data_IF_923177646173
#
_entry.id   IF_923177646173
#
_cell.length_a   1.000
_cell.length_b   1.000
_cell.length_c   1.000
_cell.angle_alpha   90.00
_cell.angle_beta   90.00
_cell.angle_gamma   90.00
#
_symmetry.space_group_name_H-M   'P 1'
#
loop_
_entity.id
_entity.type
_entity.pdbx_description
1 polymer ?
#
# COMPACT_ATOMS: atom_id res chain seq x y z
N UNK A 1 -31.60 65.03 38.38
CA UNK A 1 -30.94 64.10 39.21
C UNK A 1 -31.76 62.74 38.98
N UNK A 2 -31.59 61.87 37.73
CA UNK A 2 -32.13 60.48 37.62
C UNK A 2 -31.13 59.55 38.16
N UNK A 3 -31.17 59.09 38.85
CA UNK A 3 -30.53 57.67 39.49
C UNK A 3 -31.13 56.62 38.69
N UNK A 4 -30.43 55.95 37.65
CA UNK A 4 -30.61 54.60 37.56
C UNK A 4 -30.30 53.60 38.38
N UNK A 5 -31.69 52.87 38.34
CA UNK A 5 -31.77 51.76 39.31
C UNK A 5 -31.20 50.62 38.48
N UNK A 6 -29.89 50.52 38.67
CA UNK A 6 -29.27 48.98 37.54
C UNK A 6 -30.60 47.82 38.30
N UNK A 7 -31.51 47.15 37.61
CA UNK A 7 -32.09 46.02 37.48
C UNK A 7 -31.06 44.84 37.63
N UNK A 8 -30.97 44.30 38.93
CA UNK A 8 -30.08 43.07 39.20
C UNK A 8 -30.89 41.92 38.56
N UNK A 9 -29.73 41.89 37.21
CA UNK A 9 -30.16 40.73 35.93
C UNK A 9 -29.68 39.31 36.91
N UNK A 10 -29.06 38.81 37.85
CA UNK A 10 -28.11 37.80 38.45
C UNK A 10 -28.54 36.65 38.22
N UNK A 11 -29.45 36.39 38.04
CA UNK A 11 -29.99 34.77 37.50
C UNK A 11 -30.05 34.87 35.96
N UNK A 12 -30.57 35.42 35.12
CA UNK A 12 -30.91 35.28 33.49
C UNK A 12 -29.56 34.75 33.08
N UNK A 13 -28.18 35.66 33.33
CA UNK A 13 -27.45 35.54 32.75
C UNK A 13 -26.39 34.07 32.94
N UNK A 14 -27.10 33.82 33.59
CA UNK A 14 -26.80 32.13 34.17
C UNK A 14 -27.69 31.03 33.57
N UNK A 15 -28.85 31.21 32.99
CA UNK A 15 -29.82 30.41 31.99
C UNK A 15 -29.38 30.89 30.54
N UNK A 16 -29.02 31.60 30.08
CA UNK A 16 -28.51 32.77 29.22
C UNK A 16 -27.04 31.52 28.61
N UNK A 17 -26.13 31.38 30.08
CA UNK A 17 -24.67 30.75 29.41
C UNK A 17 -25.24 29.49 29.70
N UNK A 18 -25.95 28.54 30.07
CA UNK A 18 -26.58 27.71 30.12
C UNK A 18 -26.78 27.10 28.82
N UNK A 19 -27.69 28.19 27.95
CA UNK A 19 -28.23 27.70 26.96
C UNK A 19 -27.26 27.89 25.84
N UNK A 20 -26.74 28.91 25.42
CA UNK A 20 -25.65 29.09 24.99
C UNK A 20 -24.62 27.59 25.07
N UNK A 21 -24.32 27.31 25.94
CA UNK A 21 -23.38 26.11 26.08
C UNK A 21 -23.77 24.66 25.56
N UNK A 22 -25.42 24.48 25.81
CA UNK A 22 -26.28 24.05 25.43
C UNK A 22 -25.96 23.88 23.43
N UNK A 23 -26.19 24.52 23.28
CA UNK A 23 -26.16 24.87 21.75
C UNK A 23 -24.37 24.83 21.24
N UNK A 24 -23.59 25.13 21.72
CA UNK A 24 -22.53 24.61 21.28
C UNK A 24 -21.85 22.74 21.43
N UNK A 25 -22.76 22.64 22.77
CA UNK A 25 -22.53 20.93 22.65
C UNK A 25 -23.34 20.19 21.67
N UNK A 26 -24.29 21.21 21.03
CA UNK A 26 -24.62 20.13 19.95
C UNK A 26 -24.42 20.50 18.89
N UNK A 27 -23.92 21.78 18.46
CA UNK A 27 -23.05 22.00 17.29
C UNK A 27 -22.08 20.60 17.52
N UNK A 28 -21.22 20.63 18.43
CA UNK A 28 -19.67 19.74 18.44
C UNK A 28 -20.25 18.24 17.71
N UNK A 29 -21.67 17.25 18.19
CA UNK A 29 -22.27 16.68 18.11
C UNK A 29 -22.04 15.90 16.95
N UNK A 30 -22.26 17.34 15.58
CA UNK A 30 -22.23 16.97 14.09
C UNK A 30 -21.18 17.46 13.75
N UNK A 31 -20.37 17.70 14.19
CA UNK A 31 -18.71 18.68 13.97
C UNK A 31 -17.46 17.59 14.16
N UNK A 32 -17.69 16.57 15.11
CA UNK A 32 -17.02 15.86 15.42
C UNK A 32 -16.32 14.41 14.13
N UNK A 33 -17.83 13.97 13.49
CA UNK A 33 -17.45 13.00 13.17
C UNK A 33 -17.24 13.48 11.19
N UNK A 34 -17.69 14.71 10.76
CA UNK A 34 -17.21 15.31 9.94
C UNK A 34 -15.56 15.28 10.05
N UNK A 35 -15.09 15.75 10.96
CA UNK A 35 -13.42 15.66 10.61
C UNK A 35 -12.76 14.93 10.89
N UNK A 36 -13.28 13.29 11.41
CA UNK A 36 -12.82 12.29 11.77
C UNK A 36 -12.67 11.67 10.32
N UNK A 37 -13.78 11.70 9.53
CA UNK A 37 -13.88 11.71 7.69
C UNK A 37 -12.87 12.16 7.09
N UNK A 38 -12.45 13.73 7.38
CA UNK A 38 -11.53 14.46 6.69
C UNK A 38 -9.76 13.72 6.77
N UNK A 39 -9.56 13.17 8.33
CA UNK A 39 -8.29 12.90 8.76
C UNK A 39 -7.92 11.96 7.83
N UNK A 40 -9.47 10.81 7.72
CA UNK A 40 -9.20 9.12 7.14
C UNK A 40 -8.82 9.98 5.74
N UNK A 41 -9.42 10.68 5.10
CA UNK A 41 -8.92 10.61 3.49
C UNK A 41 -7.86 11.47 3.96
N UNK A 42 -6.87 12.47 4.40
CA UNK A 42 -5.96 12.88 4.33
C UNK A 42 -5.14 11.85 4.17
N UNK A 43 -4.92 10.88 5.36
CA UNK A 43 -4.38 9.73 5.35
C UNK A 43 -4.38 8.32 4.39
N UNK A 44 -5.53 8.41 3.86
CA UNK A 44 -5.48 7.99 2.69
C UNK A 44 -4.65 8.26 1.38
N UNK A 45 -4.71 9.49 1.11
CA UNK A 45 -3.85 10.19 0.22
C UNK A 45 -2.74 9.92 0.64
N UNK A 46 -2.12 9.96 1.88
CA UNK A 46 -0.72 9.35 2.11
C UNK A 46 0.19 8.34 2.24
N UNK A 47 -1.22 7.31 2.41
CA UNK A 47 -0.82 6.46 2.00
C UNK A 47 -0.32 5.79 0.72
N UNK A 48 -1.60 6.06 0.09
CA UNK A 48 -0.98 5.93 -1.71
C UNK A 48 -0.17 6.34 -2.22
N UNK A 49 0.64 7.83 -1.80
CA UNK A 49 1.83 8.59 -1.87
C UNK A 49 2.75 7.56 -1.36
N UNK A 50 3.12 7.45 -0.34
CA UNK A 50 4.01 6.40 0.33
C UNK A 50 4.01 5.03 -0.38
N UNK A 51 3.17 4.33 -0.95
CA UNK A 51 2.94 3.44 -1.25
C UNK A 51 3.42 3.30 -3.09
N UNK A 52 3.49 4.10 -3.85
CA UNK A 52 3.86 4.51 -4.60
C UNK A 52 5.37 4.92 -4.66
N UNK A 53 5.75 5.54 -3.39
CA UNK A 53 7.47 6.19 -3.78
C UNK A 53 8.13 4.30 -3.10
N UNK A 54 7.20 3.56 -2.62
CA UNK A 54 8.37 2.29 -2.84
C UNK A 54 7.95 1.49 -4.30
N UNK A 55 7.12 1.58 -4.51
CA UNK A 55 6.80 1.10 -6.37
C UNK A 55 8.01 1.83 -7.30
N UNK A 56 7.95 3.16 -6.96
CA UNK A 56 8.86 3.49 -7.89
C UNK A 56 10.94 3.16 -7.45
N UNK A 57 10.90 2.71 -5.76
CA UNK A 57 12.37 2.69 -5.71
C UNK A 57 12.85 1.30 -5.76
N UNK A 58 11.53 0.11 -6.12
CA UNK A 58 11.52 -1.18 -6.42
C UNK A 58 11.97 -0.86 -7.83
N UNK A 59 10.81 -0.09 -8.88
CA UNK A 59 11.53 0.17 -10.31
C UNK A 59 13.30 0.83 -10.76
N UNK A 60 13.27 1.88 -9.91
CA UNK A 60 14.78 2.26 -10.07
C UNK A 60 15.92 1.31 -9.86
N UNK A 61 15.68 0.10 -8.50
CA UNK A 61 16.01 -1.07 -8.56
C UNK A 61 16.63 -1.83 -9.99
N UNK A 62 15.46 -2.39 -10.29
CA UNK A 62 15.29 -3.26 -11.60
C UNK A 62 16.30 -2.38 -12.28
N UNK A 63 16.03 -0.79 -13.14
CA UNK A 63 16.73 -0.27 -13.76
C UNK A 63 18.34 -0.26 -13.26
N UNK A 64 18.50 -0.58 -11.92
CA UNK A 64 20.18 -0.70 -11.52
C UNK A 64 20.65 -1.71 -11.60
N UNK A 65 20.14 -2.66 -11.60
CA UNK A 65 20.31 -4.02 -11.32
C UNK A 65 18.58 -4.95 -11.92
N UNK A 66 19.26 -5.51 -13.80
CA UNK A 66 18.11 -5.51 -14.27
C UNK A 66 18.08 -7.11 -14.06
N UNK A 67 16.52 -7.41 -13.67
CA UNK A 67 16.24 -9.01 -13.37
C UNK A 67 16.37 -9.04 -11.27
N UNK A 68 17.23 -8.54 -10.80
CA UNK A 68 17.41 -8.39 -9.72
C UNK A 68 16.25 -8.05 -8.67
N UNK A 69 15.58 -8.27 -7.53
CA UNK A 69 14.40 -7.59 -6.49
C UNK A 69 15.26 -7.56 -5.30
N UNK A 70 15.25 -6.52 -4.62
CA UNK A 70 15.66 -6.14 -3.26
C UNK A 70 14.93 -7.21 -2.46
N UNK A 71 16.29 -7.15 -1.12
CA UNK A 71 15.55 -8.18 -0.56
C UNK A 71 14.68 -7.81 1.14
N UNK A 72 15.30 -6.66 1.58
CA UNK A 72 15.26 -5.79 2.42
C UNK A 72 15.03 -4.32 2.03
N UNK A 73 13.65 -3.62 3.05
CA UNK A 73 14.28 -2.13 2.49
C UNK A 73 15.23 -1.31 3.11
N UNK A 74 15.87 -2.28 3.83
CA UNK A 74 17.28 -0.97 3.74
C UNK A 74 18.73 -1.35 2.64
N UNK A 75 18.42 -2.72 1.44
CA UNK A 75 18.78 -2.39 0.47
C UNK A 75 18.50 -1.23 -0.25
N UNK A 76 17.12 -0.57 -0.62
CA UNK A 76 16.94 0.11 -1.48
C UNK A 76 17.79 1.54 -0.72
N UNK A 77 17.82 1.91 0.22
CA UNK A 77 18.33 2.95 0.78
C UNK A 77 19.97 3.19 0.49
N UNK A 78 20.67 1.79 0.99
CA UNK A 78 22.10 1.54 0.06
C UNK A 78 22.31 2.03 -1.39
N UNK A 79 21.21 1.35 -1.82
CA UNK A 79 21.35 1.74 -3.41
C UNK A 79 20.59 3.11 -3.91
N UNK A 80 20.21 3.99 -2.75
CA UNK A 80 19.98 5.07 -2.93
C UNK A 80 18.78 5.25 -3.73
N UNK A 81 17.53 4.33 -3.83
CA UNK A 81 16.42 3.97 -5.01
C UNK A 81 15.52 4.78 -3.62
N UNK A 82 15.82 4.57 -2.47
CA UNK A 82 15.02 5.35 -1.40
C UNK A 82 15.41 6.44 -0.61
N UNK A 83 15.14 7.46 -0.07
CA UNK A 83 15.89 8.54 0.54
C UNK A 83 15.82 7.76 1.92
N UNK A 84 14.38 7.81 2.17
CA UNK A 84 14.24 7.27 4.14
C UNK A 84 13.22 5.83 3.54
N UNK A 85 12.67 5.04 4.87
CA UNK A 85 11.69 4.10 4.98
C UNK A 85 10.52 5.52 5.66
N UNK A 86 9.64 5.10 4.51
CA UNK A 86 8.15 6.14 4.57
C UNK A 86 7.71 4.82 6.11
N UNK A 87 6.57 5.27 7.33
CA UNK A 87 5.77 4.74 7.64
C UNK A 87 4.26 4.34 6.76
N UNK A 88 3.90 3.56 7.75
CA UNK A 88 2.41 2.84 7.15
C UNK A 88 1.31 4.51 8.34
N UNK A 89 0.52 5.23 7.75
CA UNK A 89 -0.03 6.41 8.61
C UNK A 89 -1.22 5.70 8.40
N UNK A 90 -1.80 4.08 7.94
CA UNK A 90 -2.85 3.73 8.49
C UNK A 90 -3.07 2.60 9.90
N UNK A 91 -1.40 2.30 10.08
CA UNK A 91 -1.24 1.71 11.44
C UNK A 91 -0.38 2.24 12.33
N UNK A 92 -0.77 1.90 13.63
CA UNK A 92 -0.13 2.27 15.09
C UNK A 92 1.49 2.59 14.94
N UNK A 93 1.56 1.49 14.94
CA UNK A 93 2.90 0.68 14.55
C UNK A 93 3.88 1.41 13.36
N UNK A 94 3.58 1.61 12.49
CA UNK A 94 3.78 2.35 10.84
C UNK A 94 4.45 1.07 10.14
N UNK A 95 4.11 -0.16 10.44
CA UNK A 95 4.96 -1.07 9.99
C UNK A 95 4.14 -1.52 8.42
N UNK A 96 4.60 -1.85 7.24
CA UNK A 96 4.22 -2.16 6.53
C UNK A 96 4.05 -4.08 6.31
N UNK A 97 3.03 -4.49 5.56
CA UNK A 97 2.83 -5.69 4.99
C UNK A 97 3.54 -5.87 3.69
N UNK A 98 4.90 -6.36 3.99
CA UNK A 98 5.84 -6.76 2.15
C UNK A 98 5.07 -8.16 1.47
N UNK A 99 5.02 -6.59 0.25
CA UNK A 99 4.57 -7.73 -0.93
C UNK A 99 6.01 -8.79 -2.03
N UNK A 100 5.63 -9.59 -2.12
CA UNK A 100 6.53 -10.63 -2.27
C UNK A 100 6.26 -11.57 -3.99
N UNK A 101 7.61 -11.43 -4.48
CA UNK A 101 6.90 -12.15 -5.78
C UNK A 101 6.75 -13.95 -5.07
N UNK A 102 6.07 -14.18 -5.71
CA UNK A 102 5.30 -15.61 -4.94
C UNK A 102 6.25 -16.90 -6.14
N UNK A 103 6.85 -17.27 -5.23
CA UNK A 103 7.98 -18.56 -5.93
C UNK A 103 7.56 -19.81 -5.71
N UNK A 104 6.20 -19.91 -6.00
CA UNK A 104 5.62 -21.40 -6.24
C UNK A 104 6.71 -22.42 -6.33
N UNK A 105 6.36 -23.65 -6.34
CA UNK A 105 6.95 -24.86 -6.71
C UNK A 105 6.42 -25.09 -8.04
N UNK A 106 6.29 -24.12 -9.23
CA UNK A 106 6.10 -24.09 -10.69
C UNK A 106 6.70 -23.11 -11.12
N UNK A 107 7.62 -22.40 -10.47
CA UNK A 107 8.40 -21.87 -11.38
C UNK A 107 9.62 -21.88 -11.10
N UNK A 108 10.20 -23.00 -10.35
CA UNK A 108 11.58 -23.66 -10.35
C UNK A 108 11.74 -24.27 -11.41
N UNK A 109 10.61 -24.88 -12.07
CA UNK A 109 11.12 -26.06 -13.02
C UNK A 109 11.21 -24.92 -14.36
N UNK A 110 10.43 -23.72 -15.06
CA UNK A 110 10.74 -23.06 -16.01
C UNK A 110 11.81 -22.43 -16.35
N UNK A 111 12.82 -22.44 -15.47
CA UNK A 111 14.29 -21.42 -15.27
C UNK A 111 15.10 -22.83 -16.08
N UNK A 112 14.58 -24.41 -15.62
CA UNK A 112 15.62 -25.36 -15.59
C UNK A 112 15.32 -25.68 -17.34
N UNK A 113 14.26 -25.97 -18.16
CA UNK A 113 14.15 -25.96 -19.46
C UNK A 113 14.06 -25.48 -20.71
N UNK A 114 14.69 -24.00 -20.48
CA UNK A 114 14.84 -23.22 -21.43
C UNK A 114 16.87 -23.51 -21.73
N UNK A 115 17.38 -24.19 -21.43
CA UNK A 115 18.60 -24.65 -21.51
C UNK A 115 18.91 -26.01 -22.06
N UNK A 116 17.70 -26.67 -21.93
CA UNK A 116 17.84 -28.02 -22.72
C UNK A 116 17.40 -28.35 -24.57
N UNK A 117 16.80 -26.92 -24.55
CA UNK A 117 16.75 -26.89 -26.35
C UNK A 117 16.97 -26.72 -27.29
N UNK A 118 18.51 -26.48 -27.28
CA UNK A 118 19.61 -25.13 -28.07
C UNK A 118 20.47 -26.74 -29.03
N UNK A 119 20.51 -27.92 -28.46
CA UNK A 119 20.73 -29.21 -29.60
C UNK A 119 19.80 -29.88 -30.35
N UNK A 120 19.36 -29.80 -31.38
CA UNK A 120 18.89 -29.56 -32.33
C UNK A 120 18.62 -29.04 -33.89
N UNK A 121 19.29 -29.07 -34.77
CA UNK A 121 19.30 -28.20 -35.82
C UNK A 121 18.00 -28.32 -37.00
N UNK A 122 18.07 -27.05 -37.19
CA UNK A 122 17.21 -26.97 -38.44
C UNK A 122 17.75 -25.50 -38.69
N UNK A 123 18.54 -25.67 -40.60
CA UNK A 123 18.52 -24.53 -40.91
C UNK A 123 17.19 -24.25 -42.06
N UNK A 124 16.39 -22.95 -42.23
CA UNK A 124 15.33 -22.50 -42.61
C UNK A 124 15.54 -20.66 -42.58
N UNK A 125 15.69 -20.20 -43.69
CA UNK A 125 15.51 -18.87 -44.18
C UNK A 125 14.42 -18.13 -43.93
N UNK A 126 14.53 -16.91 -43.70
CA UNK A 126 13.51 -15.92 -43.77
C UNK A 126 12.98 -15.08 -43.11
N UNK A 127 13.37 -13.36 -42.97
CA UNK A 127 12.80 -12.03 -42.66
C UNK A 127 13.02 -11.98 -41.70
N UNK A 128 13.25 -10.28 -41.21
CA UNK A 128 13.87 -9.36 -40.19
C UNK A 128 12.17 -9.00 -39.87
N UNK A 129 11.86 -9.39 -38.58
CA UNK A 129 10.74 -8.73 -38.21
C UNK A 129 10.93 -8.81 -36.93
N UNK A 130 10.60 -7.32 -36.79
CA UNK A 130 10.20 -7.39 -35.21
C UNK A 130 10.32 -7.41 -33.79
N UNK A 131 11.37 -6.49 -33.37
CA UNK A 131 11.99 -6.29 -31.81
C UNK A 131 10.36 -6.56 -31.69
N UNK A 132 10.32 -7.99 -30.74
CA UNK A 132 9.31 -7.96 -29.75
C UNK A 132 9.22 -7.52 -28.38
N UNK A 133 8.95 -6.10 -27.86
CA UNK A 133 8.62 -5.75 -27.23
C UNK A 133 8.29 -6.73 -25.81
N UNK A 134 9.03 -6.40 -24.88
CA UNK A 134 9.22 -7.21 -23.51
C UNK A 134 7.79 -7.88 -23.30
N UNK A 135 7.70 -9.48 -23.01
CA UNK A 135 7.06 -9.73 -22.49
C UNK A 135 6.78 -9.35 -21.52
N UNK A 136 5.89 -8.51 -20.91
CA UNK A 136 5.22 -8.29 -19.27
C UNK A 136 4.47 -9.34 -19.05
N UNK A 137 5.25 -9.99 -17.89
CA UNK A 137 4.66 -11.15 -17.42
C UNK A 137 3.99 -10.45 -16.00
N UNK A 138 2.55 -10.69 -16.09
CA UNK A 138 1.78 -10.20 -15.34
C UNK A 138 1.49 -11.02 -14.25
N UNK A 139 1.91 -10.50 -12.92
CA UNK A 139 2.20 -11.02 -11.75
C UNK A 139 0.79 -11.46 -11.47
N UNK A 140 0.54 -13.32 -11.46
CA UNK A 140 -0.74 -13.53 -11.46
C UNK A 140 -0.65 -14.03 -10.19
N UNK A 141 -0.20 -14.11 -8.91
CA UNK A 141 0.02 -14.37 -7.07
C UNK A 141 1.00 -13.73 -6.77
N UNK A 142 0.96 -13.21 -5.90
CA UNK A 142 1.85 -12.66 -4.39
C UNK A 142 1.90 -12.92 -3.65
N UNK A 143 2.32 -12.92 -2.25
CA UNK A 143 3.01 -13.41 -1.33
C UNK A 143 3.16 -12.17 -0.51
N UNK A 144 1.96 -11.46 0.59
CA UNK A 144 1.88 -11.00 1.49
C UNK A 144 2.64 -11.40 2.51
N UNK A 145 3.21 -10.52 3.47
CA UNK A 145 4.07 -10.93 4.55
C UNK A 145 4.30 -9.90 5.56
N UNK A 146 3.94 -10.02 6.54
CA UNK A 146 4.56 -8.58 7.77
C UNK A 146 6.07 -8.52 7.74
N UNK A 147 6.58 -7.60 7.48
CA UNK A 147 7.76 -7.41 7.84
C UNK A 147 8.59 -7.64 9.01
N UNK A 148 8.49 -8.48 9.44
CA UNK A 148 8.94 -8.93 11.30
C UNK A 148 8.99 -10.66 10.22
N UNK A 149 8.30 -11.28 9.87
CA UNK A 149 8.54 -12.69 9.17
C UNK A 149 9.76 -12.74 7.74
N UNK A 150 10.09 -11.65 7.32
CA UNK A 150 10.79 -11.66 6.18
C UNK A 150 12.44 -12.20 6.28
N UNK A 151 12.58 -12.40 8.05
CA UNK A 151 13.84 -13.10 8.06
C UNK A 151 13.30 -14.46 8.29
N UNK A 152 12.22 -15.14 8.02
CA UNK A 152 12.05 -16.74 7.84
C UNK A 152 11.77 -17.10 6.57
N UNK A 153 11.77 -16.06 5.39
CA UNK A 153 11.27 -16.17 4.14
C UNK A 153 12.51 -16.23 3.43
N UNK A 154 13.07 -17.82 2.58
CA UNK A 154 14.13 -17.96 2.32
C UNK A 154 14.20 -17.28 0.85
N UNK A 155 15.07 -16.09 0.75
CA UNK A 155 15.31 -15.87 -0.92
C UNK A 155 13.88 -14.19 -0.79
N UNK A 156 13.54 -13.95 0.20
CA UNK A 156 12.59 -12.93 -0.50
C UNK A 156 13.07 -12.32 -1.47
N UNK A 157 12.03 -11.88 -2.61
CA UNK A 157 11.84 -11.17 -3.55
C UNK A 157 10.90 -10.00 -3.21
N UNK A 158 11.49 -9.04 -2.72
CA UNK A 158 10.11 -7.63 -2.32
C UNK A 158 10.45 -6.95 -4.10
N UNK A 159 9.06 -7.18 -4.25
CA UNK A 159 7.95 -6.55 -5.36
C UNK A 159 7.23 -4.96 -5.07
N UNK A 160 6.96 -5.03 -3.75
CA UNK A 160 6.23 -3.79 -3.06
C UNK A 160 5.74 -3.90 -1.97
N UNK A 161 4.58 -3.17 -1.28
CA UNK A 161 4.15 -3.19 -0.23
C UNK A 161 2.78 -2.77 0.15
N UNK A 162 2.05 -3.37 1.33
CA UNK A 162 0.57 -3.22 1.23
C UNK A 162 0.63 -3.10 2.65
N UNK A 163 -0.89 -1.94 3.40
CA UNK A 163 -1.32 -1.35 4.64
C UNK A 163 -1.16 -2.98 5.18
N UNK A 164 -0.98 -3.11 6.73
CA UNK A 164 -1.07 -4.14 7.62
C UNK A 164 -2.30 -3.91 8.24
N UNK A 165 -3.13 -2.70 7.86
CA UNK A 165 -4.14 -2.20 8.70
C UNK A 165 -5.59 -3.08 7.56
N UNK A 166 -6.23 -3.50 8.32
CA UNK A 166 -7.21 -4.34 7.84
C UNK A 166 -9.16 -3.42 7.92
N UNK A 167 -8.75 -2.47 8.02
CA UNK A 167 -9.74 -1.27 8.37
C UNK A 167 -10.50 -0.96 6.77
N UNK A 168 -11.90 -0.74 7.02
CA UNK A 168 -11.87 -0.19 5.74
C UNK A 168 -11.85 0.92 5.54
N UNK A 169 -11.96 1.08 4.09
CA UNK A 169 -11.84 2.56 3.48
C UNK A 169 -12.62 3.30 3.13
N UNK A 170 -12.70 4.05 3.45
CA UNK A 170 -13.90 5.66 2.57
C UNK A 170 -13.39 5.72 0.94
N UNK A 171 -12.19 5.69 0.48
CA UNK A 171 -11.92 5.61 -1.34
C UNK A 171 -11.51 4.01 -1.52
N UNK A 172 -12.23 3.67 -3.18
CA UNK A 172 -12.12 2.54 -3.26
C UNK A 172 -10.33 2.97 -3.85
N UNK A 173 -9.57 2.09 -3.95
CA UNK A 173 -8.40 1.78 -5.00
C UNK A 173 -8.41 0.35 -5.56
N UNK A 174 -8.53 0.31 -6.97
CA UNK A 174 -8.46 -0.88 -7.66
C UNK A 174 -9.22 -1.71 -7.35
N UNK A 175 -11.11 -1.04 -7.02
CA UNK A 175 -11.97 -1.83 -7.00
C UNK A 175 -11.88 -2.67 -5.61
N UNK A 176 -10.97 -2.10 -4.72
CA UNK A 176 -10.78 -2.65 -2.99
C UNK A 176 -11.39 -1.56 -2.13
N UNK A 177 -11.56 -1.86 -1.02
CA UNK A 177 -12.33 -1.29 0.27
C UNK A 177 -11.61 -1.38 1.50
N UNK A 178 -10.59 -2.35 1.59
CA UNK A 178 -9.97 -2.73 2.64
C UNK A 178 -8.44 -1.98 2.70
N UNK A 179 -7.97 -1.54 3.18
CA UNK A 179 -6.13 -0.91 3.23
C UNK A 179 -5.21 -2.27 2.82
N UNK A 180 -5.53 -3.44 3.31
CA UNK A 180 -4.88 -4.43 3.49
C UNK A 180 -4.91 -5.19 2.34
N UNK A 181 -5.68 -4.96 1.21
CA UNK A 181 -5.81 -5.01 -0.64
C UNK A 181 -5.23 -3.95 -1.20
N UNK A 182 -4.72 -3.06 -0.93
CA UNK A 182 -4.57 -1.80 -1.24
C UNK A 182 -3.21 -1.90 -1.99
N UNK A 183 -2.78 -2.75 -3.00
CA UNK A 183 -1.60 -3.26 -3.15
C UNK A 183 -0.60 -2.47 -4.05
N UNK A 184 0.32 -2.25 -3.31
CA UNK A 184 1.33 -0.98 -4.43
C UNK A 184 2.68 -2.11 -4.72
N UNK A 185 2.98 -2.35 -5.80
CA UNK A 185 3.90 -3.33 -6.34
C UNK A 185 4.42 -3.34 -7.91
N UNK A 186 5.61 -2.93 -8.37
CA UNK A 186 6.43 -3.53 -9.20
C UNK A 186 5.81 -4.01 -10.53
N UNK A 187 5.51 -3.47 -11.57
CA UNK A 187 4.57 -4.43 -12.97
C UNK A 187 3.06 -4.27 -12.84
N UNK A 188 2.38 -3.43 -11.41
CA UNK A 188 1.00 -4.17 -11.64
C UNK A 188 0.37 -3.11 -13.30
N UNK A 189 -0.49 -4.52 -13.67
CA UNK A 189 -1.43 -3.86 -14.51
C UNK A 189 -2.54 -4.04 -13.76
N UNK A 190 -3.07 -2.68 -13.98
CA UNK A 190 -4.63 -1.83 -13.86
C UNK A 190 -5.94 -2.71 -13.46
N UNK A 191 -5.66 -3.42 -15.02
CA UNK A 191 -6.67 -4.09 -15.38
C UNK A 191 -6.70 -6.08 -14.58
N UNK A 192 -5.74 -6.07 -13.79
CA UNK A 192 -5.52 -7.61 -13.08
C UNK A 192 -5.22 -7.44 -11.86
N UNK A 193 -5.93 -7.98 -10.66
CA UNK A 193 -5.71 -8.03 -9.52
C UNK A 193 -5.07 -9.39 -9.67
N UNK A 194 -3.67 -9.33 -8.82
CA UNK A 194 -3.10 -10.88 -8.83
C UNK A 194 -3.76 -11.05 -7.29
N UNK A 195 -3.68 -12.80 -7.16
CA UNK A 195 -3.98 -13.78 -6.54
C UNK A 195 -3.54 -13.29 -5.14
N UNK A 196 -3.78 -12.81 -4.18
CA UNK A 196 -3.32 -12.73 -2.75
C UNK A 196 -2.88 -14.17 -1.60
N UNK A 197 -1.94 -14.23 -1.56
CA UNK A 197 -1.85 -15.05 -0.85
C UNK A 197 -0.89 -14.97 0.55
N UNK A 198 -1.27 -15.07 1.80
CA UNK A 198 -1.01 -14.15 3.14
C UNK A 198 0.21 -15.62 3.73
N UNK A 199 1.35 -15.02 4.11
CA UNK A 199 2.06 -15.88 4.34
C UNK A 199 1.94 -16.12 6.04
N UNK A 200 1.62 -17.81 5.78
CA UNK A 200 1.29 -18.52 7.29
C UNK A 200 -0.11 -18.95 6.96
N UNK A 201 -1.13 -18.87 6.12
CA UNK A 201 -2.27 -19.44 5.55
C UNK A 201 -2.07 -20.64 4.65
N UNK A 202 -1.80 -21.95 5.38
CA UNK A 202 -1.83 -22.37 4.22
C UNK A 202 -3.41 -22.75 3.29
N UNK A 203 -3.05 -23.09 1.61
CA UNK A 203 -3.37 -23.12 0.84
C UNK A 203 -5.29 -23.62 1.33
N UNK A 204 -6.22 -24.11 1.69
CA UNK A 204 -7.41 -24.50 1.50
C UNK A 204 -7.49 -24.78 0.21
N UNK A 205 -7.15 -26.62 0.03
CA UNK A 205 -7.17 -26.86 -1.33
C UNK A 205 -9.17 -27.21 -1.20
#
# INVERSE_FOLDING_TARGET
>A
MGIYRMRKTKGYTLILLMFVLFIMSMGLMVAVPVWQTQIQREKEEELIFRGKQYVEAVRLFQIKKPGAFPKDFEELIEEKCLRKLFKDPMTTNGEWNVVLLYQGPTARRTRSSRTARRSAGQRGQGAPGEATAGTTTSIQKVLVAPYSALSSIDNPLIIGVVSASTEESIRLYNDQESYDQWLFFYSQDQNQMPEIVYYGQEEKD
#
